data_IF_232011216737
#
_entry.id   IF_232011216737
#
_cell.length_a   1.000
_cell.length_b   1.000
_cell.length_c   1.000
_cell.angle_alpha   90.00
_cell.angle_beta   90.00
_cell.angle_gamma   90.00
#
_symmetry.space_group_name_H-M   'P 1'
#
loop_
_entity.id
_entity.type
_entity.pdbx_description
1 polymer ?
#
# COMPACT_ATOMS: atom_id res chain seq x y z
N UNK A 1 6.99 -15.97 6.23
CA UNK A 1 7.15 -14.80 5.61
C UNK A 1 8.42 -13.69 5.24
N UNK A 2 9.12 -13.78 6.48
CA UNK A 2 10.48 -12.67 6.95
C UNK A 2 11.12 -13.15 5.43
N UNK A 3 11.67 -14.38 4.90
CA UNK A 3 12.64 -15.17 4.47
C UNK A 3 12.16 -14.21 2.80
N UNK A 4 10.83 -14.33 2.47
CA UNK A 4 10.66 -13.77 1.20
C UNK A 4 10.96 -12.14 1.00
N UNK A 5 10.84 -11.05 2.19
CA UNK A 5 11.40 -10.04 2.20
C UNK A 5 12.89 -10.02 2.29
N UNK A 6 13.49 -10.55 2.98
CA UNK A 6 14.96 -10.83 3.01
C UNK A 6 16.06 -11.03 1.97
N UNK A 7 15.09 -12.25 0.98
CA UNK A 7 15.66 -12.69 -0.43
C UNK A 7 15.89 -10.77 -1.48
N UNK A 8 15.02 -10.29 -1.24
CA UNK A 8 14.78 -8.97 -2.23
C UNK A 8 15.60 -8.36 -1.62
N UNK A 9 16.63 -8.25 -0.53
CA UNK A 9 17.28 -6.85 0.69
C UNK A 9 16.06 -6.25 0.98
N UNK A 10 15.16 -6.39 1.31
CA UNK A 10 13.62 -5.56 1.54
C UNK A 10 13.24 -5.69 3.27
N UNK A 11 13.22 -4.70 3.98
CA UNK A 11 12.80 -4.91 5.28
C UNK A 11 11.64 -5.08 4.94
N UNK A 12 11.09 -5.86 6.32
CA UNK A 12 9.10 -6.07 6.78
C UNK A 12 8.43 -4.41 6.82
N UNK A 13 9.20 -3.41 7.43
CA UNK A 13 8.57 -2.40 7.77
C UNK A 13 8.58 -1.25 6.48
N UNK A 14 9.84 -1.25 5.24
CA UNK A 14 9.71 -0.85 4.35
C UNK A 14 8.02 -1.33 3.86
N UNK A 15 7.76 -2.74 3.61
CA UNK A 15 6.92 -3.32 2.96
C UNK A 15 5.66 -2.76 3.45
N UNK A 16 5.40 -2.64 4.58
CA UNK A 16 4.30 -2.15 5.84
C UNK A 16 3.73 -0.51 5.12
N UNK A 17 5.25 0.10 4.93
CA UNK A 17 4.72 1.72 5.18
C UNK A 17 4.71 1.41 3.61
N UNK A 18 5.04 0.88 2.65
CA UNK A 18 4.33 1.37 1.30
C UNK A 18 3.13 0.59 0.90
N UNK A 19 2.30 -0.37 1.51
CA UNK A 19 1.66 -1.01 1.34
C UNK A 19 0.27 -0.03 0.59
N UNK A 20 0.00 1.17 1.34
CA UNK A 20 -0.97 2.01 1.21
C UNK A 20 -0.98 2.29 -0.87
N UNK A 21 0.41 2.68 -1.38
CA UNK A 21 0.81 2.47 -2.53
C UNK A 21 -0.11 1.51 -3.51
N UNK A 22 0.21 0.34 -2.80
CA UNK A 22 -0.43 -1.00 -4.00
C UNK A 22 -2.02 -1.15 -3.64
N UNK A 23 -2.70 -0.76 -1.90
CA UNK A 23 -3.72 -1.25 -1.83
C UNK A 23 -4.29 0.35 -2.54
N UNK A 24 -4.13 1.15 -2.86
CA UNK A 24 -4.93 1.87 -3.56
C UNK A 24 -4.49 1.43 -4.98
N UNK A 25 -3.67 1.70 -5.80
CA UNK A 25 -3.79 1.23 -6.81
C UNK A 25 -4.23 0.16 -7.56
N UNK A 26 -4.80 -0.98 -6.66
CA UNK A 26 -6.14 -1.81 -6.85
C UNK A 26 -6.96 -1.77 -6.71
N UNK A 27 -7.59 -1.05 -5.32
CA UNK A 27 -8.80 -0.55 -5.08
C UNK A 27 -9.24 0.89 -5.83
N UNK A 28 -9.04 1.79 -6.08
CA UNK A 28 -8.87 2.65 -6.97
C UNK A 28 -7.76 3.00 -8.26
N UNK A 29 -7.75 2.48 -9.50
CA UNK A 29 -6.80 2.87 -10.31
C UNK A 29 -6.58 4.34 -10.60
N UNK A 30 -7.89 4.80 -10.55
CA UNK A 30 -8.16 6.15 -11.46
C UNK A 30 -7.57 7.21 -10.25
N UNK A 31 -8.03 6.92 -8.81
CA UNK A 31 -7.62 8.08 -7.71
C UNK A 31 -5.94 8.02 -8.35
N UNK A 32 -4.97 6.80 -7.60
CA UNK A 32 -3.90 6.58 -8.29
C UNK A 32 -2.80 6.91 -9.33
N UNK A 33 -3.26 7.04 -10.29
CA UNK A 33 -2.96 7.43 -11.69
C UNK A 33 -2.78 9.14 -11.62
N UNK A 34 -3.94 9.89 -10.68
CA UNK A 34 -4.21 11.39 -10.79
C UNK A 34 -3.20 11.61 -9.40
N UNK A 35 -2.63 11.29 -8.62
CA UNK A 35 -1.66 11.04 -7.63
C UNK A 35 -0.15 11.34 -8.12
N UNK A 36 0.19 11.04 -9.49
CA UNK A 36 1.60 10.48 -10.01
C UNK A 36 2.70 11.01 -9.17
N UNK A 37 3.35 9.79 -9.13
CA UNK A 37 4.77 9.78 -8.08
C UNK A 37 5.66 10.52 -8.89
N UNK A 38 6.52 11.57 -8.72
CA UNK A 38 7.81 12.45 -8.89
C UNK A 38 8.74 12.28 -8.20
N UNK A 39 9.49 11.53 -8.53
CA UNK A 39 10.77 11.20 -7.95
C UNK A 39 11.58 12.11 -7.59
N UNK A 40 11.37 13.19 -8.69
CA UNK A 40 12.14 14.52 -7.84
C UNK A 40 11.62 15.79 -6.92
N UNK A 41 10.36 15.36 -6.59
CA UNK A 41 9.88 16.09 -5.80
C UNK A 41 9.18 15.05 -4.38
N UNK A 42 8.70 13.93 -4.64
CA UNK A 42 8.12 13.41 -3.36
C UNK A 42 9.46 11.98 -3.02
N UNK A 43 9.70 11.79 -1.64
CA UNK A 43 10.18 10.33 -1.57
C UNK A 43 9.34 9.11 -1.60
N UNK A 44 9.38 8.17 -1.99
CA UNK A 44 8.49 7.03 -1.81
C UNK A 44 7.65 6.66 0.02
N UNK A 45 7.94 7.27 0.50
CA UNK A 45 7.09 7.37 1.86
C UNK A 45 6.10 8.44 1.63
N UNK A 46 6.48 9.84 1.19
CA UNK A 46 5.72 10.89 0.86
C UNK A 46 4.96 10.36 0.59
N UNK A 47 4.76 9.68 -1.05
CA UNK A 47 4.20 9.72 -2.20
C UNK A 47 3.20 8.44 -0.99
N UNK A 48 3.22 7.23 0.07
CA UNK A 48 2.67 5.96 0.06
C UNK A 48 1.55 6.85 1.16
N UNK A 49 2.69 7.83 2.20
CA UNK A 49 1.34 8.73 2.91
C UNK A 49 0.19 9.37 2.26
N UNK A 50 0.17 10.18 1.10
CA UNK A 50 -0.43 10.39 0.14
C UNK A 50 -1.44 9.81 -0.38
N UNK A 51 -0.94 8.71 -0.66
CA UNK A 51 -1.81 7.64 -0.96
C UNK A 51 -2.79 7.21 -0.05
N UNK A 52 -2.38 6.51 1.41
CA UNK A 52 -3.08 6.30 2.53
C UNK A 52 -3.93 7.56 3.06
N UNK A 53 -3.56 8.90 2.43
CA UNK A 53 -4.84 9.98 2.84
C UNK A 53 -6.01 10.12 1.50
N UNK A 54 -5.22 9.69 0.47
CA UNK A 54 -6.76 8.88 -0.47
C UNK A 54 -7.70 7.98 -0.50
N UNK A 55 -7.40 7.25 0.30
CA UNK A 55 -8.15 6.40 0.77
C UNK A 55 -9.13 6.27 1.89
N UNK A 56 -10.42 6.82 0.90
CA UNK A 56 -11.33 7.08 1.67
C UNK A 56 -11.85 5.92 2.45
N UNK A 57 -13.31 6.44 4.00
CA UNK A 57 -13.46 5.00 4.78
C UNK A 57 -14.50 3.98 3.70
N UNK A 58 -15.14 4.08 2.88
CA UNK A 58 -15.46 3.17 1.30
C UNK A 58 -14.47 2.20 0.88
N UNK A 59 -13.29 2.87 0.50
CA UNK A 59 -12.18 2.34 -0.15
C UNK A 59 -11.63 1.82 1.16
N UNK A 60 -11.68 1.95 2.32
CA UNK A 60 -10.67 1.29 3.58
C UNK A 60 -11.54 0.01 3.49
N UNK A 61 -12.75 0.01 3.83
CA UNK A 61 -13.77 -1.53 4.08
C UNK A 61 -14.05 -2.09 2.65
N UNK A 62 -13.14 -1.86 1.23
CA UNK A 62 -13.17 -2.54 0.12
C UNK A 62 -11.69 -3.52 0.39
N UNK A 63 -10.55 -2.53 0.76
CA UNK A 63 -9.70 -3.05 1.07
C UNK A 63 -9.19 -4.22 2.10
N UNK A 64 -10.14 -4.07 3.30
CA UNK A 64 -10.19 -5.00 4.27
C UNK A 64 -10.69 -6.22 3.80
N UNK A 65 -11.83 -6.21 3.02
CA UNK A 65 -12.85 -7.10 2.70
C UNK A 65 -11.63 -7.53 1.42
N UNK A 66 -11.43 -7.21 0.54
CA UNK A 66 -10.19 -8.04 -0.38
C UNK A 66 -8.70 -8.78 0.26
N UNK A 67 -8.28 -7.98 1.70
CA UNK A 67 -7.67 -8.93 2.53
C UNK A 67 -8.15 -10.20 3.30
N UNK A 68 -9.41 -10.35 3.63
CA UNK A 68 -10.30 -10.95 4.05
C UNK A 68 -10.75 -12.74 2.99
N UNK A 69 -10.45 -11.82 1.63
CA UNK A 69 -10.47 -13.14 0.46
C UNK A 69 -9.38 -13.33 0.11
N UNK A 70 -8.13 -12.65 0.82
CA UNK A 70 -6.90 -13.21 0.15
C UNK A 70 -6.39 -12.80 -1.28
N UNK A 71 -6.81 -11.26 -1.74
CA UNK A 71 -6.49 -10.27 -2.94
C UNK A 71 -5.42 -9.47 -2.60
N UNK A 72 -5.42 -9.05 -1.32
CA UNK A 72 -3.99 -8.19 -0.65
C UNK A 72 -3.88 -9.30 0.62
N UNK A 73 -2.72 -9.02 0.74
CA UNK A 73 -1.71 -9.11 2.15
C UNK A 73 -2.01 -8.13 2.99
N UNK A 74 -2.59 -9.04 4.50
CA UNK A 74 -3.08 -8.48 5.68
C UNK A 74 -1.67 -7.93 6.33
N UNK A 75 -0.86 -7.20 5.84
CA UNK A 75 0.37 -6.46 5.88
C UNK A 75 0.10 -5.42 7.83
N UNK A 76 -0.71 -5.27 7.88
CA UNK A 76 -1.27 -4.56 9.16
C UNK A 76 -1.66 -5.26 10.59
N UNK A 77 -2.01 -6.55 9.92
CA UNK A 77 -2.94 -7.09 11.15
C UNK A 77 -1.70 -7.80 11.84
N UNK A 78 -0.99 -7.36 12.93
CA UNK A 78 -0.49 -8.50 14.20
C UNK A 78 -1.46 -10.07 14.30
N UNK A 79 -0.47 -10.86 13.66
CA UNK A 79 -0.76 -12.59 14.18
C UNK A 79 -0.39 -12.49 15.52
#
# INVERSE_FOLDING_TARGET
>A
MSEAFRINNVDRGTIKMTAPIAELKIVDPDTFETLKFGPAIDTLLSFAKKCATNVTVDKKAKIEDMKAKGKLLPLLMKY
#
